data_IF_006648908080
#
_entry.id   IF_006648908080
#
_cell.length_a   1.000
_cell.length_b   1.000
_cell.length_c   1.000
_cell.angle_alpha   90.00
_cell.angle_beta   90.00
_cell.angle_gamma   90.00
#
_symmetry.space_group_name_H-M   'P 1'
#
loop_
_entity.id
_entity.type
_entity.pdbx_description
1 polymer ?
#
# COMPACT_ATOMS: atom_id res chain seq x y z
N UNK A 1 -19.82 62.77 46.65
CA UNK A 1 -20.33 61.72 45.37
C UNK A 1 -19.34 61.63 44.28
N UNK A 2 -18.59 60.72 43.93
CA UNK A 2 -18.31 60.81 42.40
C UNK A 2 -17.30 61.94 41.79
N UNK A 3 -16.53 61.87 41.20
CA UNK A 3 -15.57 60.36 40.92
C UNK A 3 -14.48 60.97 40.30
N UNK A 4 -13.26 60.84 40.50
CA UNK A 4 -11.84 60.97 39.77
C UNK A 4 -11.54 60.19 38.78
N UNK A 5 -11.48 60.79 37.42
CA UNK A 5 -10.86 59.90 36.22
C UNK A 5 -9.55 59.70 35.82
N UNK A 6 -8.77 58.78 36.25
CA UNK A 6 -7.65 57.99 35.67
C UNK A 6 -7.72 58.18 34.20
N UNK A 7 -6.98 59.08 33.26
CA UNK A 7 -6.69 58.11 32.02
C UNK A 7 -5.27 57.38 31.99
N UNK A 8 -6.15 55.83 31.40
CA UNK A 8 -5.51 54.82 31.12
C UNK A 8 -4.42 54.97 30.04
N UNK A 9 -3.71 54.78 29.75
CA UNK A 9 -2.75 54.59 28.58
C UNK A 9 -2.52 53.64 28.31
N UNK A 10 -3.19 53.45 27.19
CA UNK A 10 -3.34 52.13 26.28
C UNK A 10 -2.39 51.62 25.53
N UNK A 11 -1.32 50.75 25.67
CA UNK A 11 -0.21 50.48 25.07
C UNK A 11 -0.79 49.54 24.23
N UNK A 12 -0.64 49.87 22.79
CA UNK A 12 -1.04 49.05 21.77
C UNK A 12 0.26 48.40 21.29
N UNK A 13 0.08 46.74 22.13
CA UNK A 13 1.34 45.65 21.52
C UNK A 13 0.79 45.49 20.04
N UNK A 14 2.13 45.46 19.44
CA UNK A 14 1.76 45.67 17.88
C UNK A 14 1.94 43.90 17.83
N UNK A 15 0.49 43.12 17.43
CA UNK A 15 0.54 41.62 17.34
C UNK A 15 1.30 41.66 15.88
N UNK A 16 2.54 41.34 16.37
CA UNK A 16 3.57 40.64 15.04
C UNK A 16 2.34 39.30 14.63
N UNK A 17 2.47 39.03 13.38
CA UNK A 17 1.38 37.59 13.42
C UNK A 17 3.06 36.75 13.00
N UNK A 18 2.90 35.92 13.67
CA UNK A 18 3.52 34.59 13.74
C UNK A 18 2.97 33.88 12.22
N UNK A 19 3.90 33.89 11.04
CA UNK A 19 3.63 33.27 9.96
C UNK A 19 4.82 32.09 10.61
N UNK A 20 4.03 31.57 11.04
CA UNK A 20 4.38 30.18 11.31
C UNK A 20 4.68 29.07 9.93
N UNK A 21 5.80 29.47 9.15
CA UNK A 21 5.96 28.80 7.80
C UNK A 21 5.82 27.26 7.77
N UNK A 22 5.08 27.01 7.97
CA UNK A 22 5.26 25.38 7.51
C UNK A 22 6.22 24.69 6.78
N UNK A 23 7.55 24.50 7.45
CA UNK A 23 8.97 23.99 6.99
C UNK A 23 8.01 22.66 6.20
N UNK A 24 7.93 22.48 4.86
CA UNK A 24 8.12 21.65 3.98
C UNK A 24 8.96 20.82 4.13
N UNK A 25 8.32 19.69 4.71
CA UNK A 25 9.61 18.59 5.12
C UNK A 25 10.61 18.16 4.19
N UNK A 26 11.45 18.51 4.09
CA UNK A 26 12.76 18.39 3.20
C UNK A 26 13.51 17.18 3.63
N UNK A 27 12.57 15.72 4.30
CA UNK A 27 12.71 14.60 3.92
C UNK A 27 13.20 14.54 2.59
N UNK A 28 14.18 13.86 2.68
CA UNK A 28 14.57 12.62 1.28
C UNK A 28 13.18 11.47 0.94
N UNK A 29 12.68 11.12 1.86
CA UNK A 29 11.59 10.73 1.83
C UNK A 29 10.04 11.16 0.98
N UNK A 30 10.23 12.69 0.95
CA UNK A 30 9.20 12.82 0.31
C UNK A 30 9.14 13.05 -1.27
N UNK A 31 10.35 12.45 -2.19
CA UNK A 31 11.04 12.45 -3.19
C UNK A 31 10.79 11.14 -3.97
N UNK A 32 10.59 10.00 -3.40
CA UNK A 32 10.51 8.54 -3.79
C UNK A 32 9.44 8.47 -4.65
N UNK A 33 9.52 9.25 -5.56
CA UNK A 33 8.70 8.51 -6.90
C UNK A 33 9.36 8.21 -7.91
N UNK A 34 9.56 7.07 -8.46
CA UNK A 34 10.50 6.61 -9.53
C UNK A 34 9.60 7.22 -10.70
N UNK A 35 10.56 7.31 -11.57
CA UNK A 35 10.49 8.73 -12.73
C UNK A 35 9.59 7.39 -14.00
N UNK A 36 9.76 6.35 -13.82
CA UNK A 36 9.10 5.63 -14.45
C UNK A 36 7.37 5.14 -13.37
N UNK A 37 6.86 5.80 -12.70
CA UNK A 37 5.79 5.75 -12.40
C UNK A 37 4.94 7.16 -12.12
N UNK A 38 3.72 7.27 -12.44
CA UNK A 38 2.79 8.18 -12.50
C UNK A 38 2.30 8.84 -11.37
N UNK A 39 2.23 9.49 -11.28
CA UNK A 39 1.26 9.94 -9.61
C UNK A 39 0.33 10.85 -9.86
N UNK A 40 -0.84 9.65 -9.12
CA UNK A 40 -1.93 10.40 -9.17
C UNK A 40 -2.70 10.60 -7.51
N UNK A 41 -2.63 11.64 -6.65
CA UNK A 41 -2.61 11.11 -5.09
C UNK A 41 -4.25 10.88 -4.81
N UNK A 42 -4.44 10.09 -3.84
CA UNK A 42 -5.05 9.84 -2.91
C UNK A 42 -5.43 10.39 -1.57
N UNK A 43 -6.38 10.88 -1.27
CA UNK A 43 -6.41 11.37 0.26
C UNK A 43 -6.53 10.78 1.41
N UNK A 44 -6.57 9.76 1.18
CA UNK A 44 -6.84 8.80 2.42
C UNK A 44 -4.88 8.26 2.48
N UNK A 45 -4.57 9.06 3.23
CA UNK A 45 -3.03 8.97 4.12
C UNK A 45 -3.76 9.18 5.42
N UNK A 46 -2.17 8.84 6.35
CA UNK A 46 -2.17 9.86 7.46
C UNK A 46 -0.42 9.79 7.85
N UNK A 47 -0.11 10.61 8.99
CA UNK A 47 1.72 10.96 9.09
C UNK A 47 2.38 9.15 9.19
N UNK A 48 3.14 9.06 8.98
CA UNK A 48 4.08 8.51 9.56
C UNK A 48 4.62 8.23 11.01
N UNK A 49 4.27 9.21 11.51
CA UNK A 49 4.68 10.00 12.93
C UNK A 49 6.26 8.78 13.42
N UNK A 50 7.05 9.03 12.47
CA UNK A 50 8.17 8.42 12.50
C UNK A 50 8.51 6.91 12.69
N UNK A 51 7.97 6.47 12.45
CA UNK A 51 7.98 5.13 11.55
C UNK A 51 9.07 4.79 10.57
N UNK A 52 10.07 4.44 10.45
CA UNK A 52 10.61 3.61 9.46
C UNK A 52 9.74 2.87 8.53
N UNK A 53 10.00 3.02 7.42
CA UNK A 53 9.48 1.68 6.72
C UNK A 53 10.28 0.79 6.76
N UNK A 54 9.90 -0.64 6.75
CA UNK A 54 10.25 -1.87 6.96
C UNK A 54 9.90 -3.16 6.29
N UNK A 55 8.71 -3.09 5.47
CA UNK A 55 8.11 -3.84 4.78
C UNK A 55 6.93 -3.55 3.44
N UNK A 56 7.23 -4.71 2.74
CA UNK A 56 6.43 -4.53 1.80
C UNK A 56 4.93 -5.36 1.53
N UNK A 57 3.86 -4.73 1.45
CA UNK A 57 2.98 -5.79 1.64
C UNK A 57 1.94 -5.67 0.30
N UNK A 58 1.82 -7.05 -0.41
CA UNK A 58 1.11 -7.24 -1.98
C UNK A 58 -0.42 -7.04 -1.39
N UNK A 59 -1.01 -6.88 -2.40
CA UNK A 59 -2.82 -6.67 -2.46
C UNK A 59 -2.64 -7.27 -3.80
N UNK A 60 -4.25 -7.78 -4.24
CA UNK A 60 -5.17 -7.52 -5.34
C UNK A 60 -6.13 -6.45 -5.17
N UNK A 61 -6.17 -6.18 -6.34
CA UNK A 61 -7.47 -5.15 -6.50
C UNK A 61 -8.91 -5.93 -6.04
N UNK A 62 -8.71 -7.01 -6.53
CA UNK A 62 -10.71 -7.29 -6.45
C UNK A 62 -11.18 -6.85 -7.64
N UNK A 63 -10.72 -6.58 -8.68
CA UNK A 63 -11.36 -5.01 -9.54
C UNK A 63 -10.43 -5.47 -10.88
N UNK A 64 -11.19 -4.48 -11.50
CA UNK A 64 -11.40 -4.71 -13.41
C UNK A 64 -9.92 -3.77 -14.06
N UNK A 65 -10.03 -2.30 -14.14
CA UNK A 65 -9.08 -1.67 -14.72
C UNK A 65 -8.16 -1.16 -13.57
N UNK A 66 -6.62 -0.78 -13.56
CA UNK A 66 -5.82 -0.15 -13.11
C UNK A 66 -6.65 1.78 -12.94
N UNK A 67 -7.32 2.47 -13.55
CA UNK A 67 -8.02 3.28 -13.74
C UNK A 67 -8.90 3.12 -12.92
N UNK A 68 -9.90 2.22 -12.93
CA UNK A 68 -10.85 1.89 -11.82
C UNK A 68 -10.77 1.39 -10.21
N UNK A 69 -9.68 0.93 -9.98
CA UNK A 69 -9.01 1.49 -8.67
C UNK A 69 -8.32 2.87 -8.58
N UNK A 70 -7.46 3.47 -9.15
CA UNK A 70 -7.29 4.91 -9.11
C UNK A 70 -8.15 5.40 -8.48
N UNK A 71 -9.16 5.76 -9.80
CA UNK A 71 -10.74 6.50 -9.29
C UNK A 71 -10.98 6.17 -8.07
N UNK A 72 -10.89 4.84 -7.32
CA UNK A 72 -12.33 4.25 -5.92
C UNK A 72 -10.78 4.40 -5.01
N UNK A 73 -9.24 4.87 -5.13
CA UNK A 73 -8.34 5.28 -3.95
C UNK A 73 -9.04 6.87 -4.13
N UNK A 74 -9.14 7.55 -5.05
CA UNK A 74 -9.75 8.99 -5.02
C UNK A 74 -11.13 9.52 -4.53
N UNK A 75 -11.89 8.45 -4.27
CA UNK A 75 -12.96 8.99 -3.59
C UNK A 75 -12.87 8.89 -2.50
N UNK A 76 -13.97 10.07 -2.02
CA UNK A 76 -13.53 10.46 -0.56
C UNK A 76 -14.34 9.42 0.47
N UNK A 77 -15.59 8.95 0.27
CA UNK A 77 -16.34 8.24 0.69
C UNK A 77 -15.16 6.41 0.87
N UNK A 78 -14.49 5.99 -0.05
CA UNK A 78 -13.33 4.87 -0.16
C UNK A 78 -12.96 4.68 1.57
N UNK A 79 -12.20 5.53 1.99
CA UNK A 79 -11.43 5.47 2.84
C UNK A 79 -10.59 4.35 3.05
N UNK A 80 -10.02 4.13 1.91
CA UNK A 80 -9.11 3.45 1.57
C UNK A 80 -7.88 3.43 0.71
N UNK A 81 -6.64 3.19 0.57
CA UNK A 81 -5.92 3.37 -0.35
C UNK A 81 -4.56 2.55 -0.39
N UNK A 82 -3.58 2.53 -1.37
CA UNK A 82 -1.93 1.69 -1.52
C UNK A 82 -1.41 3.29 -2.09
N UNK A 83 0.39 2.53 -2.07
CA UNK A 83 1.12 3.90 -2.06
C UNK A 83 1.28 3.21 -3.74
N UNK A 84 1.08 2.31 -4.00
CA UNK A 84 1.31 2.42 -5.72
C UNK A 84 0.17 1.47 -5.86
N UNK A 85 -0.58 1.51 -7.58
CA UNK A 85 -1.18 0.49 -8.19
C UNK A 85 -0.50 -0.06 -9.36
N UNK A 86 -0.54 -1.67 -9.42
CA UNK A 86 0.40 -1.92 -11.08
C UNK A 86 -0.99 -2.52 -11.57
N UNK A 87 -1.14 -1.76 -12.70
CA UNK A 87 -1.45 -2.51 -14.10
C UNK A 87 -1.22 -3.64 -14.41
N UNK A 88 -2.18 -4.38 -15.01
CA UNK A 88 -1.99 -5.77 -15.85
C UNK A 88 -0.87 -5.92 -17.16
N UNK A 89 -0.42 -4.35 -17.96
CA UNK A 89 0.72 -4.48 -18.45
C UNK A 89 1.83 -3.84 -17.77
N UNK A 90 1.86 -3.89 -16.80
CA UNK A 90 3.22 -3.56 -16.04
C UNK A 90 3.55 -2.13 -15.69
N UNK A 91 2.16 -1.29 -16.17
CA UNK A 91 2.07 0.62 -15.45
C UNK A 91 1.60 0.34 -14.33
N UNK A 92 2.68 1.57 -13.92
CA UNK A 92 2.59 1.81 -12.50
C UNK A 92 2.13 3.49 -12.06
N UNK A 93 1.53 3.33 -10.84
CA UNK A 93 0.08 4.66 -10.36
C UNK A 93 1.11 4.95 -9.06
N UNK A 94 2.10 5.69 -8.72
CA UNK A 94 2.16 6.21 -7.44
C UNK A 94 0.67 6.82 -6.77
N UNK A 95 -0.08 6.64 -5.33
CA UNK A 95 -1.18 7.24 -5.00
C UNK A 95 -0.68 8.13 -3.40
N UNK A 96 0.20 7.15 -3.39
CA UNK A 96 0.31 8.51 -1.77
C UNK A 96 1.82 8.56 -1.63
N UNK A 97 2.72 9.31 -1.10
CA UNK A 97 3.55 9.63 -1.10
C UNK A 97 4.38 8.59 0.07
N UNK A 98 5.58 8.04 -0.12
CA UNK A 98 6.34 7.20 1.05
C UNK A 98 6.60 8.33 1.98
N UNK A 99 6.28 9.27 2.51
CA UNK A 99 6.84 10.09 3.48
C UNK A 99 5.34 9.89 4.64
N UNK A 100 4.57 9.32 3.81
CA UNK A 100 2.87 9.12 4.11
C UNK A 100 2.30 7.52 4.15
N UNK A 101 2.09 7.80 5.40
CA UNK A 101 1.17 6.08 5.14
C UNK A 101 -0.12 5.88 4.66
N UNK A 102 -0.19 5.14 3.49
CA UNK A 102 -1.39 4.79 3.07
C UNK A 102 -2.40 3.78 3.63
N UNK A 103 -3.81 4.04 3.72
CA UNK A 103 -4.68 3.32 4.05
C UNK A 103 -4.75 1.81 3.80
N UNK A 104 -3.94 0.87 3.47
CA UNK A 104 -4.24 -0.35 2.57
C UNK A 104 -4.44 -1.62 3.93
N UNK A 105 -3.99 -1.53 4.71
CA UNK A 105 -3.86 -3.03 5.66
C UNK A 105 -4.47 -3.12 6.74
N UNK A 106 -5.58 -2.23 7.11
CA UNK A 106 -6.21 -2.06 8.15
C UNK A 106 -6.05 -2.69 9.51
N UNK A 107 -6.78 -3.13 10.00
CA UNK A 107 -6.27 -4.29 11.28
C UNK A 107 -5.10 -5.38 11.00
N UNK A 108 -4.26 -5.31 11.15
CA UNK A 108 -2.54 -6.13 10.51
C UNK A 108 -1.47 -6.50 11.99
N UNK A 109 -0.96 -7.40 11.63
CA UNK A 109 0.08 -7.59 12.86
C UNK A 109 1.20 -8.30 11.83
N UNK A 110 2.51 -7.97 12.19
CA UNK A 110 3.46 -8.36 11.15
C UNK A 110 4.63 -8.50 11.96
N UNK A 111 5.65 -9.44 12.37
CA UNK A 111 6.92 -9.89 13.05
C UNK A 111 6.36 -9.07 14.57
N UNK A 112 5.36 -9.76 15.30
CA UNK A 112 4.54 -9.23 16.68
C UNK A 112 4.36 -7.61 16.69
N UNK A 113 4.66 -6.74 15.47
CA UNK A 113 4.18 -5.89 15.55
C UNK A 113 3.08 -5.15 14.81
N UNK A 114 1.81 -4.54 15.62
CA UNK A 114 0.46 -4.33 15.01
C UNK A 114 0.95 -2.46 14.30
N UNK A 115 -0.50 -2.30 13.12
CA UNK A 115 -0.56 -1.15 12.90
C UNK A 115 0.49 -1.20 11.64
N UNK A 116 0.39 -2.30 10.74
CA UNK A 116 1.50 -2.28 9.24
C UNK A 116 1.26 -1.33 8.43
N UNK A 117 0.10 -0.31 8.74
CA UNK A 117 0.38 1.06 7.84
C UNK A 117 1.46 1.76 8.06
N UNK A 118 1.89 2.25 9.05
CA UNK A 118 2.91 2.94 9.29
C UNK A 118 4.21 2.76 8.96
N UNK A 119 4.56 1.36 8.57
CA UNK A 119 5.97 1.05 9.04
C UNK A 119 5.61 0.28 7.09
N UNK A 120 4.87 0.34 6.34
CA UNK A 120 5.13 -0.60 5.38
C UNK A 120 4.26 0.02 4.18
N UNK A 121 4.90 -0.15 2.83
CA UNK A 121 4.36 0.12 1.50
C UNK A 121 3.46 -0.71 0.66
N UNK A 122 2.46 -0.75 1.46
CA UNK A 122 1.24 -1.21 0.07
C UNK A 122 1.34 -1.12 -1.76
N UNK A 123 1.54 -2.21 -2.08
CA UNK A 123 1.39 -2.63 -3.69
C UNK A 123 -0.02 -2.80 -3.92
N UNK A 124 -0.89 -2.23 -4.52
CA UNK A 124 -2.29 -2.99 -5.49
C UNK A 124 -1.82 -3.57 -6.64
N UNK A 125 -2.22 -4.84 -7.07
CA UNK A 125 -2.23 -5.22 -8.10
C UNK A 125 -3.43 -5.28 -8.89
N UNK A 126 -3.46 -4.86 -10.51
CA UNK A 126 -4.83 -5.63 -11.04
C UNK A 126 -5.07 -6.91 -11.01
N UNK A 127 -6.10 -7.02 -10.48
CA UNK A 127 -6.08 -8.78 -10.81
C UNK A 127 -7.67 -9.19 -9.79
N UNK A 128 -8.49 -9.67 -10.54
CA UNK A 128 -10.16 -10.20 -10.23
C UNK A 128 -10.24 -11.03 -8.89
N UNK A 129 -8.51 -11.92 -8.83
CA UNK A 129 -8.47 -12.71 -7.63
C UNK A 129 -9.36 -13.93 -7.94
N UNK A 130 -10.41 -14.38 -6.79
CA UNK A 130 -11.01 -15.90 -7.50
C UNK A 130 -12.32 -15.56 -8.41
N UNK A 131 -11.85 -16.69 -9.14
CA UNK A 131 -13.41 -16.94 -10.70
C UNK A 131 -14.07 -18.09 -10.65
N UNK A 132 -14.89 -17.89 -11.22
CA UNK A 132 -16.14 -19.06 -11.03
C UNK A 132 -15.88 -19.64 -12.54
N UNK A 133 -16.48 -20.73 -12.40
CA UNK A 133 -16.79 -21.31 -13.87
C UNK A 133 -18.72 -22.04 -13.66
N UNK A 134 -19.25 -21.11 -14.75
CA UNK A 134 -20.30 -21.47 -15.31
C UNK A 134 -20.77 -21.58 -16.58
N UNK A 135 -21.03 -22.71 -16.94
CA UNK A 135 -21.86 -23.09 -18.15
C UNK A 135 -20.54 -23.17 -19.30
N UNK A 136 -19.18 -23.87 -18.08
CA UNK A 136 -18.13 -23.94 -18.93
C UNK A 136 -17.23 -22.80 -19.11
N UNK A 137 -17.78 -21.54 -18.92
CA UNK A 137 -17.33 -19.92 -19.02
C UNK A 137 -16.80 -19.63 -17.86
N UNK A 138 -15.46 -18.71 -18.11
CA UNK A 138 -15.00 -18.40 -16.16
C UNK A 138 -15.67 -17.11 -16.47
N UNK A 139 -16.02 -16.57 -15.21
CA UNK A 139 -16.52 -15.38 -14.77
C UNK A 139 -15.88 -14.68 -13.41
N UNK A 140 -15.49 -13.48 -13.46
CA UNK A 140 -15.46 -12.86 -12.22
C UNK A 140 -16.39 -13.16 -10.98
N UNK A 141 -15.80 -13.20 -9.67
CA UNK A 141 -16.74 -13.05 -8.74
C UNK A 141 -18.13 -12.61 -8.07
N UNK A 142 -17.95 -11.28 -8.94
CA UNK A 142 -19.14 -10.14 -8.71
C UNK A 142 -19.89 -11.14 -10.60
N UNK A 143 -19.59 -12.05 -11.26
CA UNK A 143 -20.43 -12.21 -12.24
C UNK A 143 -20.25 -11.69 -13.77
N UNK A 144 -19.38 -10.61 -14.00
CA UNK A 144 -18.98 -10.51 -15.54
C UNK A 144 -17.98 -11.65 -15.94
N UNK A 145 -17.92 -11.59 -17.40
CA UNK A 145 -17.35 -12.35 -18.09
C UNK A 145 -15.90 -12.28 -18.00
N UNK A 146 -15.21 -12.76 -17.70
CA UNK A 146 -13.87 -12.93 -17.60
C UNK A 146 -13.14 -13.34 -19.00
N UNK A 147 -12.03 -12.35 -19.15
CA UNK A 147 -11.34 -12.13 -20.39
C UNK A 147 -9.54 -12.19 -20.13
N UNK A 148 -9.31 -12.70 -19.38
CA UNK A 148 -7.98 -12.66 -18.82
C UNK A 148 -7.17 -14.12 -19.27
N UNK A 149 -5.86 -13.92 -18.85
CA UNK A 149 -5.12 -15.31 -19.20
C UNK A 149 -5.99 -16.38 -18.55
N UNK A 150 -5.68 -17.70 -18.79
CA UNK A 150 -5.92 -19.02 -18.35
C UNK A 150 -6.04 -18.80 -17.12
N UNK A 151 -6.84 -19.32 -16.27
CA UNK A 151 -7.33 -19.35 -14.64
C UNK A 151 -6.41 -20.28 -14.26
N UNK A 152 -5.23 -20.09 -13.35
CA UNK A 152 -5.24 -21.17 -12.41
C UNK A 152 -5.80 -21.79 -11.29
N UNK A 153 -6.37 -23.18 -11.46
CA UNK A 153 -6.85 -24.12 -10.35
C UNK A 153 -6.30 -24.24 -9.87
N UNK A 154 -6.37 -23.77 -8.00
CA UNK A 154 -6.26 -23.75 -6.89
C UNK A 154 -6.22 -25.60 -6.16
N UNK A 155 -5.45 -25.95 -5.61
CA UNK A 155 -5.55 -27.17 -4.95
C UNK A 155 -7.09 -27.31 -4.53
N UNK A 156 -8.20 -26.39 -3.88
CA UNK A 156 -8.99 -26.82 -3.31
C UNK A 156 -10.01 -26.90 -4.65
N UNK A 157 -9.53 -26.74 -5.76
CA UNK A 157 -10.46 -27.05 -6.93
C UNK A 157 -10.95 -25.37 -7.63
N UNK A 158 -11.10 -24.58 -6.67
CA UNK A 158 -11.17 -23.09 -7.22
C UNK A 158 -10.76 -22.23 -8.33
N UNK A 159 -10.88 -21.61 -9.00
CA UNK A 159 -10.15 -20.34 -9.80
C UNK A 159 -9.53 -19.63 -9.76
N UNK A 160 -8.42 -19.05 -10.13
CA UNK A 160 -7.62 -18.10 -9.77
C UNK A 160 -7.20 -17.25 -10.86
N UNK A 161 -7.15 -15.96 -11.12
CA UNK A 161 -6.72 -14.66 -12.41
C UNK A 161 -5.35 -14.94 -12.07
N UNK A 162 -4.55 -15.68 -12.96
CA UNK A 162 -3.12 -15.34 -13.12
C UNK A 162 -2.82 -14.06 -13.36
N UNK A 163 -1.64 -13.83 -13.01
CA UNK A 163 -0.85 -12.63 -12.57
C UNK A 163 0.17 -12.78 -13.64
N UNK A 164 0.26 -11.52 -14.64
CA UNK A 164 1.23 -11.35 -15.99
C UNK A 164 2.92 -11.16 -15.76
N UNK A 165 3.18 -11.37 -16.55
CA UNK A 165 5.21 -11.28 -15.91
C UNK A 165 5.01 -9.69 -16.69
N UNK A 166 4.43 -8.75 -16.79
CA UNK A 166 4.84 -7.84 -17.08
C UNK A 166 4.07 -7.22 -15.60
N UNK A 167 3.27 -7.68 -15.05
CA UNK A 167 3.25 -7.31 -13.31
C UNK A 167 4.37 -8.07 -12.84
N UNK A 168 4.58 -9.26 -12.79
CA UNK A 168 5.98 -9.66 -11.86
C UNK A 168 7.46 -8.68 -12.46
N UNK A 169 7.73 -8.90 -13.81
CA UNK A 169 8.89 -7.88 -13.91
C UNK A 169 8.47 -6.53 -13.01
N UNK A 170 7.55 -5.43 -13.04
CA UNK A 170 7.52 -4.56 -12.89
C UNK A 170 7.58 -4.97 -10.74
N UNK A 171 6.64 -5.58 -10.68
CA UNK A 171 6.94 -5.78 -9.06
C UNK A 171 8.53 -5.96 -8.30
N UNK A 172 9.49 -6.87 -9.06
CA UNK A 172 10.41 -6.98 -8.92
C UNK A 172 11.36 -5.72 -9.18
N UNK A 173 11.09 -5.21 -10.11
CA UNK A 173 11.68 -3.32 -10.41
C UNK A 173 11.01 -2.70 -8.92
N UNK A 174 10.04 -2.24 -8.78
CA UNK A 174 9.45 -1.78 -8.13
C UNK A 174 10.38 -2.27 -6.30
N UNK A 175 10.11 -3.31 -5.42
CA UNK A 175 10.50 -3.53 -4.61
C UNK A 175 11.80 -3.71 -4.94
N UNK A 176 12.67 -3.90 -5.67
CA UNK A 176 14.34 -3.17 -5.76
C UNK A 176 14.40 -2.02 -5.69
N UNK A 177 13.67 -1.06 -6.00
CA UNK A 177 14.01 0.27 -5.86
C UNK A 177 13.77 0.60 -4.36
N UNK A 178 12.17 0.36 -3.93
CA UNK A 178 11.95 0.35 -2.40
C UNK A 178 13.31 -0.07 -1.73
N UNK A 179 13.43 -1.31 -2.04
CA UNK A 179 14.56 -2.10 -0.59
C UNK A 179 16.20 -1.24 -0.76
N UNK A 180 16.38 -0.67 -2.42
CA UNK A 180 17.86 0.54 -2.25
C UNK A 180 17.24 1.69 -1.43
N UNK A 181 16.17 1.92 -1.53
CA UNK A 181 16.09 3.34 -0.60
C UNK A 181 15.94 3.10 1.34
N UNK A 182 15.33 1.67 1.36
CA UNK A 182 14.38 1.68 2.89
C UNK A 182 15.38 0.23 3.01
N UNK A 183 15.34 0.24 4.71
CA UNK A 183 15.57 -1.10 5.33
C UNK A 183 14.28 -2.77 5.25
N UNK A 184 13.75 -2.51 4.06
CA UNK A 184 12.90 -3.95 4.12
C UNK A 184 13.78 -4.52 4.50
N UNK A 185 12.52 -5.72 5.10
CA UNK A 185 12.99 -7.02 5.82
C UNK A 185 12.07 -7.54 5.64
N UNK A 186 10.65 -7.50 5.37
CA UNK A 186 9.92 -8.43 4.99
C UNK A 186 8.72 -7.89 3.53
N UNK A 187 8.93 -8.68 2.70
CA UNK A 187 8.03 -8.50 1.64
C UNK A 187 6.72 -9.79 1.69
N UNK A 188 5.17 -9.78 1.76
CA UNK A 188 4.69 -10.56 2.32
C UNK A 188 2.82 -10.49 1.92
N UNK A 189 2.30 -10.43 2.02
CA UNK A 189 0.61 -10.76 1.59
C UNK A 189 -0.40 -10.14 2.53
N UNK A 190 -1.35 -9.31 1.99
CA UNK A 190 -2.16 -8.73 3.35
C UNK A 190 -2.70 -10.13 4.01
N UNK A 191 -3.02 -11.08 3.29
CA UNK A 191 -3.60 -12.31 3.78
C UNK A 191 -2.95 -12.83 4.76
N UNK A 192 -1.57 -12.45 5.19
CA UNK A 192 -0.87 -13.12 6.31
C UNK A 192 -0.82 -12.13 7.37
N UNK A 193 -1.06 -10.75 7.35
CA UNK A 193 -0.91 -9.74 8.20
C UNK A 193 -2.19 -9.45 8.72
N UNK A 194 -3.33 -9.59 8.02
CA UNK A 194 -4.56 -9.48 8.88
C UNK A 194 -4.89 -9.34 10.02
N UNK A 195 -5.63 -9.02 10.60
CA UNK A 195 -5.83 -9.56 12.29
C UNK A 195 -7.88 -9.54 12.09
N UNK A 196 -8.71 -10.29 12.68
CA UNK A 196 -8.22 -11.80 12.67
C UNK A 196 -7.91 -12.53 11.25
N UNK A 197 -7.13 -14.10 11.73
CA UNK A 197 -6.38 -14.30 10.30
C UNK A 197 -7.64 -15.00 9.81
N UNK A 198 -7.76 -15.10 8.26
CA UNK A 198 -8.77 -15.61 7.29
C UNK A 198 -9.76 -14.28 6.84
N UNK A 199 -9.57 -12.87 7.74
CA UNK A 199 -10.00 -11.50 7.06
C UNK A 199 -9.91 -11.06 5.77
N UNK A 200 -8.77 -11.70 5.33
CA UNK A 200 -8.21 -11.25 3.80
C UNK A 200 -7.25 -12.36 3.15
N UNK A 201 -7.41 -12.55 2.04
CA UNK A 201 -6.75 -13.62 1.17
C UNK A 201 -6.37 -13.16 -0.08
N UNK A 202 -6.14 -11.70 -0.16
CA UNK A 202 -4.71 -11.17 -1.35
C UNK A 202 -3.55 -11.23 -0.62
N UNK A 203 -2.31 -11.47 -1.89
CA UNK A 203 -2.73 -11.37 -3.49
C UNK A 203 -2.86 -12.78 -3.33
N UNK A 204 -3.29 -13.91 -2.75
CA UNK A 204 -3.99 -15.26 -3.01
C UNK A 204 -3.11 -16.18 -4.04
N UNK A 205 -3.66 -16.99 -4.09
CA UNK A 205 -2.71 -18.34 -4.82
C UNK A 205 -2.38 -18.53 -6.09
N UNK A 206 -3.32 -17.74 -6.55
CA UNK A 206 -2.93 -16.96 -8.05
C UNK A 206 -1.64 -16.03 -7.98
N UNK A 207 -0.39 -15.71 -6.85
CA UNK A 207 0.22 -15.09 -6.82
C UNK A 207 1.48 -16.12 -6.64
N UNK A 208 2.55 -16.28 -7.68
CA UNK A 208 3.79 -16.39 -7.60
C UNK A 208 5.18 -16.21 -6.83
N UNK A 209 5.13 -16.62 -5.78
CA UNK A 209 6.17 -15.75 -4.87
C UNK A 209 7.69 -16.37 -5.20
N UNK A 210 8.40 -17.43 -6.05
CA UNK A 210 8.98 -17.67 -6.47
C UNK A 210 9.21 -16.87 -7.30
N UNK A 211 8.80 -16.63 -8.78
CA UNK A 211 8.86 -15.47 -9.16
C UNK A 211 9.60 -13.61 -8.73
N UNK A 212 8.94 -13.86 -7.05
CA UNK A 212 9.53 -12.61 -6.57
C UNK A 212 10.96 -12.89 -6.00
N UNK A 213 10.98 -13.98 -5.09
CA UNK A 213 12.05 -14.38 -4.26
C UNK A 213 13.13 -14.49 -5.21
N UNK A 214 12.71 -15.08 -6.70
CA UNK A 214 14.30 -15.42 -7.76
C UNK A 214 14.34 -14.11 -8.08
N UNK A 215 13.63 -13.17 -8.24
CA UNK A 215 13.98 -11.31 -9.16
C UNK A 215 14.76 -10.90 -7.69
N UNK A 216 14.34 -10.96 -6.75
CA UNK A 216 15.43 -10.46 -5.40
C UNK A 216 16.30 -10.81 -4.84
N UNK A 217 17.08 -11.99 -5.75
CA UNK A 217 17.91 -13.30 -4.50
C UNK A 217 19.14 -12.53 -4.26
N UNK A 218 19.45 -11.27 -5.16
CA UNK A 218 21.13 -10.82 -5.18
C UNK A 218 20.61 -9.38 -4.04
N UNK A 219 19.13 -9.05 -3.44
CA UNK A 219 18.64 -8.00 -2.35
C UNK A 219 18.88 -8.69 -0.94
N UNK A 220 19.13 -8.04 -0.32
CA UNK A 220 19.28 -8.35 1.34
C UNK A 220 18.08 -8.35 1.97
N UNK A 221 17.20 -8.90 1.81
CA UNK A 221 15.63 -9.20 2.22
C UNK A 221 15.38 -10.29 3.40
N UNK A 222 15.35 -10.26 4.80
CA UNK A 222 14.95 -11.37 5.47
C UNK A 222 13.93 -12.36 5.12
N UNK A 223 13.11 -11.51 4.64
CA UNK A 223 11.80 -12.81 4.15
C UNK A 223 11.01 -12.56 3.15
N UNK A 224 10.65 -12.86 1.94
CA UNK A 224 9.95 -12.95 0.70
C UNK A 224 9.08 -13.98 1.20
N UNK A 225 7.55 -13.82 0.78
CA UNK A 225 6.36 -15.06 0.96
C UNK A 225 5.76 -14.93 1.56
N UNK A 226 4.60 -15.96 2.00
CA UNK A 226 3.80 -16.21 3.40
C UNK A 226 4.15 -15.91 4.40
N UNK A 227 4.04 -15.68 5.38
CA UNK A 227 4.06 -15.61 6.66
C UNK A 227 3.50 -16.49 7.59
N UNK A 228 3.85 -17.89 8.15
CA UNK A 228 3.52 -18.65 8.86
C UNK A 228 3.21 -17.75 10.47
N UNK A 229 2.58 -18.70 11.39
CA UNK A 229 2.39 -17.74 12.67
C UNK A 229 3.71 -18.13 13.42
N UNK A 230 4.18 -16.85 13.85
CA UNK A 230 5.07 -16.45 15.08
C UNK A 230 6.87 -16.77 14.26
N UNK A 231 7.65 -15.47 13.43
CA UNK A 231 8.66 -15.24 14.01
C UNK A 231 8.21 -14.37 14.98
N UNK A 232 9.14 -14.64 16.37
CA UNK A 232 9.22 -14.18 17.93
C UNK A 232 9.91 -12.57 17.06
N UNK A 233 9.19 -11.53 17.83
CA UNK A 233 9.87 -10.29 17.78
C UNK A 233 11.09 -10.40 18.15
N UNK A 234 12.26 -9.87 17.05
CA UNK A 234 13.46 -9.90 17.34
C UNK A 234 13.60 -8.85 18.44
N UNK A 235 14.27 -9.17 19.61
CA UNK A 235 14.05 -8.07 20.83
C UNK A 235 15.44 -7.31 20.16
N UNK A 236 15.40 -5.80 20.19
CA UNK A 236 15.96 -5.34 19.90
C UNK A 236 17.12 -4.79 20.84
#
# INVERSE_FOLDING_TARGET
MHRTFLAGALLLLAAFPYLAGAQESTSPQAKAQPDWATFNPSPHQSERRGAKISAIIMHYTAGGSQASTVGWFRNPDAKVSSHYVVGRDGTVVQMVPLDKSAWHAGRSTLAGKSGVNAFSVGIEICNWGPLRKVDGKFVTYDGRKYNGGEPIQSADGRYREPYTDAQYATLVKLSSYLIDQYAITHITGHSDIATPKGRKHDPGEGFDWKKISEGLKEKNVKHIGPVTEAEPATAS
#
